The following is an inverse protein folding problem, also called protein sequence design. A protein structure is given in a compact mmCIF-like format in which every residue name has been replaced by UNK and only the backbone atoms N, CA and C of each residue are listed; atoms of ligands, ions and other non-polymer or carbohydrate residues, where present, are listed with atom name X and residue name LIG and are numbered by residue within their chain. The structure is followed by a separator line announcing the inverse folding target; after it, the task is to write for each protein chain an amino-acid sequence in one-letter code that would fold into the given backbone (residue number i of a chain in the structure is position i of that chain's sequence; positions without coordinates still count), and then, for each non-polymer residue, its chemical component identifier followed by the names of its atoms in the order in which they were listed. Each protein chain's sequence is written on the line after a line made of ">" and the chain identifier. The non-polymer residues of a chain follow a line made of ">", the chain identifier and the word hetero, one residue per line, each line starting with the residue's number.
data_IF_243609918665
#
_entry.id   IF_243609918665
#
_cell.length_a   1.000
_cell.length_b   1.000
_cell.length_c   1.000
_cell.angle_alpha   90.00
_cell.angle_beta   90.00
_cell.angle_gamma   90.00
#
_symmetry.space_group_name_H-M   'P 1'
#
loop_
_entity.id
_entity.type
_entity.pdbx_description
1 polymer ?
#
# COMPACT_ATOMS: atom_id res chain seq x y z
N UNK A 1 -1.82 1.35 -22.66
CA UNK A 1 -1.47 1.45 -20.95
C UNK A 1 -2.50 2.61 -20.40
N UNK A 2 -3.51 2.81 -19.95
CA UNK A 2 -4.03 3.83 -19.14
C UNK A 2 -3.88 4.52 -17.79
N UNK A 3 -4.50 5.18 -17.67
CA UNK A 3 -4.32 5.96 -16.21
C UNK A 3 -4.68 4.95 -15.18
N UNK A 4 -5.15 3.70 -15.31
CA UNK A 4 -5.90 2.88 -14.59
C UNK A 4 -5.12 2.05 -13.78
N UNK A 5 -3.63 1.60 -14.98
CA UNK A 5 -2.72 0.82 -14.43
C UNK A 5 -1.98 1.34 -13.31
N UNK A 6 -1.51 2.81 -13.37
CA UNK A 6 -0.86 3.63 -12.58
C UNK A 6 -2.24 3.90 -11.29
N UNK A 7 -3.21 4.05 -11.07
CA UNK A 7 -4.03 4.36 -10.05
C UNK A 7 -3.66 3.15 -9.26
N UNK A 8 -4.19 1.42 -9.90
CA UNK A 8 -3.84 0.43 -9.23
C UNK A 8 -2.16 -0.12 -9.03
N UNK A 9 -1.59 0.60 -9.53
CA UNK A 9 0.15 0.39 -8.98
C UNK A 9 0.05 1.40 -7.11
N UNK A 10 -0.12 2.29 -7.49
CA UNK A 10 -0.07 3.20 -6.21
C UNK A 10 -0.85 2.84 -5.77
N UNK A 11 -2.42 2.30 -5.53
CA UNK A 11 -3.41 1.67 -4.36
C UNK A 11 -2.35 -0.01 -3.56
N UNK A 12 -1.97 -0.52 -4.28
CA UNK A 12 -0.79 -1.29 -4.04
C UNK A 12 0.29 -1.44 -3.08
N UNK A 13 1.14 -0.01 -3.76
CA UNK A 13 1.75 0.20 -2.55
C UNK A 13 1.29 0.71 -1.60
N UNK A 14 0.62 1.76 -1.48
CA UNK A 14 0.06 2.67 -0.25
C UNK A 14 -0.60 1.16 0.46
N UNK A 15 -1.21 0.19 0.18
CA UNK A 15 -1.98 -0.74 1.05
C UNK A 15 -0.49 -1.38 1.34
N UNK A 16 0.28 -2.22 0.77
CA UNK A 16 1.61 -2.58 1.18
C UNK A 16 2.05 -2.18 2.57
N UNK A 17 2.42 -0.44 2.01
CA UNK A 17 2.98 0.48 2.88
C UNK A 17 2.38 0.11 4.39
N UNK A 18 0.96 0.20 3.92
CA UNK A 18 -0.11 0.52 5.72
C UNK A 18 0.35 -0.52 6.47
N UNK A 19 0.39 -2.40 5.67
CA UNK A 19 0.43 -3.48 6.60
C UNK A 19 1.85 -3.11 7.30
N UNK A 20 3.17 -3.18 6.67
CA UNK A 20 4.01 -2.83 6.77
C UNK A 20 4.02 -1.82 7.91
N UNK A 21 3.45 -1.11 7.86
CA UNK A 21 3.23 0.43 9.18
C UNK A 21 3.10 -0.52 10.48
N UNK A 22 1.85 -1.21 10.03
CA UNK A 22 1.27 -2.03 11.23
C UNK A 22 1.69 -3.13 12.19
N UNK A 23 2.90 -3.69 11.41
CA UNK A 23 3.64 -4.75 11.79
C UNK A 23 4.35 -3.88 12.56
N UNK A 24 5.32 -2.77 12.38
CA UNK A 24 6.11 -2.09 12.78
C UNK A 24 5.77 -1.87 14.37
N UNK A 25 4.47 -0.97 14.20
CA UNK A 25 3.56 -0.22 15.13
C UNK A 25 2.74 -1.29 16.23
N UNK A 26 3.13 -2.12 15.74
CA UNK A 26 2.22 -3.08 16.47
C UNK A 26 1.82 -3.02 18.08
N UNK A 27 0.94 -2.42 18.22
CA UNK A 27 0.96 -1.85 19.65
C UNK A 27 0.71 -3.49 20.53
N UNK A 28 1.36 -4.13 21.91
CA UNK A 28 1.32 -5.29 22.05
C UNK A 28 -0.13 -5.27 23.60
#
# INVERSE_FOLDING_TARGET
>A
MGSFSILLILIVIVAFFLVVVIMVQNPK
#
